data_IF_545339141311
#
_entry.id   IF_545339141311
#
_cell.length_a   1.000
_cell.length_b   1.000
_cell.length_c   1.000
_cell.angle_alpha   90.00
_cell.angle_beta   90.00
_cell.angle_gamma   90.00
#
_symmetry.space_group_name_H-M   'P 1'
#
loop_
_entity.id
_entity.type
_entity.pdbx_description
1 polymer ?
#
# COMPACT_ATOMS: atom_id res chain seq x y z
N UNK A 1 -9.62 74.13 25.06
CA UNK A 1 -10.16 72.49 25.45
C UNK A 1 -9.23 71.37 24.92
N UNK A 2 -9.10 70.63 25.30
CA UNK A 2 -8.32 69.52 25.81
C UNK A 2 -8.77 68.87 24.66
N UNK A 3 -7.87 68.14 23.68
CA UNK A 3 -8.13 66.72 22.66
C UNK A 3 -7.05 65.92 23.01
N UNK A 4 -7.15 64.58 23.66
CA UNK A 4 -6.84 63.23 24.12
C UNK A 4 -6.95 62.50 22.91
N UNK A 5 -6.05 62.58 22.34
CA UNK A 5 -5.30 61.17 21.09
C UNK A 5 -4.69 59.93 21.83
N UNK A 6 -6.02 59.24 22.04
CA UNK A 6 -5.53 57.51 22.80
C UNK A 6 -5.21 56.84 21.16
N UNK A 7 -4.00 56.52 21.15
CA UNK A 7 -3.74 55.35 20.25
C UNK A 7 -3.68 53.79 20.51
N UNK A 8 -4.42 53.30 20.22
CA UNK A 8 -4.52 52.11 20.53
C UNK A 8 -2.70 51.06 20.41
N UNK A 9 -1.90 50.94 21.14
CA UNK A 9 -1.47 49.72 20.67
C UNK A 9 -1.40 48.26 20.36
N UNK A 10 -0.93 48.11 19.05
CA UNK A 10 -1.49 46.66 18.55
C UNK A 10 -1.24 44.99 19.02
N UNK A 11 -1.57 44.34 19.14
CA UNK A 11 -1.58 43.41 19.96
C UNK A 11 -0.36 42.28 18.92
N UNK A 12 0.53 41.99 19.53
CA UNK A 12 1.63 40.95 18.69
C UNK A 12 1.29 39.83 19.10
N UNK A 13 0.13 38.85 19.19
CA UNK A 13 0.06 37.68 19.14
C UNK A 13 0.86 37.13 18.87
N UNK A 14 2.22 36.77 19.19
CA UNK A 14 3.48 35.54 18.90
C UNK A 14 3.21 34.19 18.45
N UNK A 15 2.77 33.71 17.04
CA UNK A 15 2.04 32.69 17.25
C UNK A 15 3.47 31.70 16.67
N UNK A 16 3.50 31.16 17.81
CA UNK A 16 4.80 29.88 17.76
C UNK A 16 4.69 28.67 17.27
N UNK A 17 4.89 28.76 15.97
CA UNK A 17 5.12 27.55 15.15
C UNK A 17 5.76 26.49 15.81
N UNK A 18 5.35 25.43 16.65
CA UNK A 18 5.68 24.43 17.65
C UNK A 18 6.02 23.82 16.35
N UNK A 19 6.55 23.48 15.28
CA UNK A 19 7.07 22.17 14.44
C UNK A 19 7.83 21.10 15.34
N UNK A 20 6.55 19.76 15.56
CA UNK A 20 7.00 18.38 16.24
C UNK A 20 8.35 18.13 15.75
N UNK A 21 9.32 17.60 16.47
CA UNK A 21 10.37 16.91 16.12
C UNK A 21 9.68 15.32 15.20
N UNK A 22 9.64 14.78 14.33
CA UNK A 22 9.35 14.16 13.13
C UNK A 22 10.42 13.06 13.94
N UNK A 23 9.95 12.27 14.85
CA UNK A 23 11.31 11.62 15.55
C UNK A 23 11.15 10.08 15.19
N UNK A 24 12.49 10.01 14.06
CA UNK A 24 12.66 8.95 13.20
C UNK A 24 13.53 8.27 13.85
N UNK A 25 13.01 6.67 14.55
CA UNK A 25 13.80 5.82 15.34
C UNK A 25 14.47 5.13 14.49
N UNK A 26 15.96 4.76 15.04
CA UNK A 26 16.70 3.87 14.25
C UNK A 26 16.55 2.05 14.09
N UNK A 27 16.17 1.42 13.34
CA UNK A 27 15.87 0.01 13.42
C UNK A 27 17.02 -0.63 13.18
N UNK A 28 18.15 -1.71 13.77
CA UNK A 28 18.89 -2.77 13.35
C UNK A 28 18.49 -3.84 13.27
N UNK A 29 18.53 -4.23 11.68
CA UNK A 29 18.30 -5.59 10.85
C UNK A 29 18.66 -6.98 11.52
N UNK A 30 17.55 -7.75 11.96
CA UNK A 30 17.91 -8.70 12.26
C UNK A 30 17.97 -10.03 11.24
N UNK A 31 18.60 -10.92 11.61
CA UNK A 31 18.12 -12.36 10.70
C UNK A 31 16.86 -12.45 10.25
N UNK A 32 16.55 -12.98 8.96
CA UNK A 32 16.18 -13.20 8.65
C UNK A 32 14.69 -11.71 8.48
N UNK A 33 14.92 -10.87 8.55
CA UNK A 33 14.29 -9.59 8.55
C UNK A 33 13.78 -9.22 6.68
N UNK A 34 12.98 -8.69 6.60
CA UNK A 34 12.89 -7.91 5.29
C UNK A 34 12.45 -6.59 5.09
N UNK A 35 12.60 -5.74 4.22
CA UNK A 35 12.14 -4.07 4.46
C UNK A 35 10.71 -4.30 4.27
N UNK A 36 9.78 -4.88 3.81
CA UNK A 36 8.12 -5.83 4.25
C UNK A 36 7.96 -5.36 5.68
N UNK A 37 8.60 -6.84 5.84
CA UNK A 37 8.20 -7.16 8.03
C UNK A 37 8.77 -5.82 8.58
N UNK A 38 9.68 -5.02 8.71
CA UNK A 38 10.31 -4.11 9.39
C UNK A 38 8.91 -2.98 8.87
N UNK A 39 9.07 -2.90 7.81
CA UNK A 39 7.62 -1.65 7.09
C UNK A 39 6.37 -1.90 7.56
N UNK A 40 5.74 -3.07 7.87
CA UNK A 40 4.58 -3.53 8.26
C UNK A 40 4.61 -3.54 9.92
N UNK A 41 5.60 -4.04 10.30
CA UNK A 41 5.58 -3.60 12.48
C UNK A 41 6.43 -2.43 12.41
N UNK A 42 5.92 -1.73 12.08
CA UNK A 42 6.22 0.07 12.35
C UNK A 42 5.34 1.11 11.49
N UNK A 43 4.22 0.01 10.83
CA UNK A 43 3.12 0.71 9.99
C UNK A 43 3.19 2.18 8.97
N UNK A 44 4.60 1.78 8.23
CA UNK A 44 4.99 2.32 7.14
C UNK A 44 4.55 1.51 5.57
N UNK A 45 5.12 2.03 4.63
CA UNK A 45 5.23 1.39 3.61
C UNK A 45 6.84 1.12 3.03
N UNK A 46 7.08 0.01 2.52
CA UNK A 46 8.57 -0.63 2.32
C UNK A 46 9.17 1.09 1.17
N UNK A 47 8.09 1.68 0.08
CA UNK A 47 8.49 2.74 -0.37
C UNK A 47 9.43 3.74 0.60
N UNK A 48 8.18 4.16 1.32
CA UNK A 48 8.52 4.98 2.23
C UNK A 48 10.07 4.79 3.27
N UNK A 49 10.12 3.56 3.77
CA UNK A 49 11.55 3.17 4.32
C UNK A 49 12.59 2.96 3.55
N UNK A 50 12.26 2.50 2.44
CA UNK A 50 13.35 2.48 1.43
C UNK A 50 14.18 4.09 0.54
N UNK A 51 12.69 5.38 0.07
CA UNK A 51 13.31 6.50 0.22
C UNK A 51 13.60 6.92 1.62
N UNK A 52 13.59 6.93 2.67
CA UNK A 52 14.05 7.79 4.35
C UNK A 52 15.67 6.86 4.04
N UNK A 53 15.95 6.16 3.88
CA UNK A 53 17.28 5.20 3.67
C UNK A 53 18.24 4.91 2.45
N UNK A 54 17.73 5.97 1.23
CA UNK A 54 18.28 5.83 0.26
C UNK A 54 18.49 4.89 -0.58
N UNK A 55 17.43 3.67 -0.05
CA UNK A 55 17.87 2.02 -0.85
C UNK A 55 17.83 1.96 -2.73
N UNK A 56 18.28 1.85 -3.21
CA UNK A 56 17.89 1.32 -4.63
C UNK A 56 17.23 -0.18 -4.80
N UNK A 57 17.75 -1.14 -4.06
CA UNK A 57 17.02 -2.61 -3.89
C UNK A 57 16.31 -2.85 -2.91
N UNK A 58 15.67 -4.25 -2.71
CA UNK A 58 14.93 -4.63 -1.23
C UNK A 58 15.93 -5.24 -0.74
N UNK A 59 17.11 -5.34 -0.83
CA UNK A 59 17.85 -6.39 -0.09
C UNK A 59 18.52 -5.32 1.12
N UNK A 60 18.11 -6.14 1.89
CA UNK A 60 19.21 -5.86 3.28
C UNK A 60 20.05 -6.71 4.19
N UNK A 61 20.47 -6.61 4.99
CA UNK A 61 21.73 -7.67 5.23
C UNK A 61 21.50 -7.27 7.15
N UNK A 62 21.88 -8.65 7.96
CA UNK A 62 21.96 -8.18 9.69
C UNK A 62 22.70 -7.59 9.86
N UNK A 63 22.25 -6.33 11.35
CA UNK A 63 23.26 -5.62 11.04
C UNK A 63 23.13 -4.10 10.71
N UNK A 64 22.13 -4.26 9.55
CA UNK A 64 21.96 -3.11 8.61
C UNK A 64 21.36 -1.78 9.18
N UNK A 65 21.75 -0.83 9.88
CA UNK A 65 20.86 0.20 10.34
C UNK A 65 20.02 0.63 9.35
N UNK A 66 18.71 0.48 9.82
CA UNK A 66 17.73 1.63 9.17
C UNK A 66 17.13 2.90 9.54
N UNK A 67 16.78 3.83 9.19
CA UNK A 67 16.08 5.12 10.04
C UNK A 67 14.23 4.72 9.69
N UNK A 68 13.82 4.41 10.26
CA UNK A 68 12.37 4.09 10.65
C UNK A 68 11.42 5.60 11.20
N UNK A 69 11.09 6.32 10.33
CA UNK A 69 10.12 6.89 10.16
C UNK A 69 8.58 6.97 11.30
N UNK A 70 8.58 7.14 12.17
CA UNK A 70 7.37 7.07 13.18
C UNK A 70 5.97 7.78 12.07
N UNK A 71 4.92 6.52 12.04
CA UNK A 71 3.83 7.02 11.47
C UNK A 71 3.01 7.53 12.53
N UNK A 72 3.23 8.56 13.47
CA UNK A 72 2.39 9.24 14.23
C UNK A 72 1.17 9.79 13.39
N UNK A 73 0.29 8.71 12.90
CA UNK A 73 -1.29 9.72 12.41
C UNK A 73 -2.35 8.48 11.94
N UNK A 74 -3.12 8.31 13.18
CA UNK A 74 -4.56 7.98 13.35
C UNK A 74 -5.25 7.51 11.87
N UNK A 75 -5.60 5.89 12.95
CA UNK A 75 -6.78 4.95 12.02
C UNK A 75 -7.66 5.72 11.09
N UNK A 76 -8.52 5.00 10.22
CA UNK A 76 -9.48 4.90 9.97
C UNK A 76 -10.10 4.34 8.60
N UNK A 77 -10.78 2.72 9.61
CA UNK A 77 -11.54 2.30 9.17
C UNK A 77 -12.61 2.17 8.56
N UNK A 78 -12.94 2.24 7.24
CA UNK A 78 -14.12 2.88 6.63
C UNK A 78 -15.04 1.21 5.77
N UNK A 79 -15.85 0.59 6.91
CA UNK A 79 -16.93 -0.12 6.66
C UNK A 79 -17.79 -0.18 5.39
N UNK A 80 -17.90 -0.56 4.73
CA UNK A 80 -19.66 -0.34 2.95
C UNK A 80 -19.63 -1.78 3.13
N UNK A 81 -20.69 -2.37 3.85
CA UNK A 81 -21.85 -3.32 3.06
C UNK A 81 -22.22 -2.94 1.18
N UNK A 82 -22.59 -3.60 0.67
CA UNK A 82 -22.81 -4.04 -1.05
C UNK A 82 -24.16 -3.58 -0.52
N UNK A 83 -24.89 -2.76 -1.94
CA UNK A 83 -26.14 -2.70 -2.37
C UNK A 83 -26.47 -2.86 -3.50
N UNK A 84 -27.79 -2.53 -4.73
CA UNK A 84 -27.73 -3.17 -5.54
C UNK A 84 -29.69 -2.88 -5.87
N UNK A 85 -29.69 -2.88 -7.16
CA UNK A 85 -28.33 -2.21 -8.59
C UNK A 85 -29.37 -0.98 -9.50
N UNK A 86 -28.40 -0.99 -10.93
CA UNK A 86 -28.57 -0.74 -11.85
C UNK A 86 -29.95 0.36 -12.24
N UNK A 87 -29.32 1.09 -12.99
CA UNK A 87 -29.91 1.63 -14.45
C UNK A 87 -28.77 2.43 -15.20
N UNK A 88 -28.73 2.25 -16.69
CA UNK A 88 -27.62 2.69 -17.94
C UNK A 88 -27.97 3.89 -19.00
N UNK A 89 -27.23 4.49 -19.11
CA UNK A 89 -27.63 5.53 -20.52
C UNK A 89 -28.21 7.00 -19.73
N UNK A 90 -26.82 7.49 -20.04
CA UNK A 90 -26.47 8.31 -20.85
C UNK A 90 -24.93 9.34 -20.91
N UNK A 91 -24.34 9.27 -22.25
CA UNK A 91 -22.91 9.86 -22.10
C UNK A 91 -23.15 11.05 -22.68
N UNK A 92 -22.68 12.05 -22.04
CA UNK A 92 -22.02 13.39 -21.86
C UNK A 92 -21.53 14.50 -20.84
N UNK A 93 -20.81 15.21 -20.77
CA UNK A 93 -20.10 16.18 -20.22
C UNK A 93 -20.85 16.35 -18.94
N UNK A 94 -20.01 16.29 -17.60
CA UNK A 94 -19.65 17.29 -16.74
C UNK A 94 -18.41 16.97 -15.86
N UNK A 95 -17.66 17.70 -16.52
CA UNK A 95 -16.70 18.22 -15.33
C UNK A 95 -17.01 19.03 -14.82
N UNK A 96 -17.23 19.25 -13.36
CA UNK A 96 -16.83 20.02 -12.61
C UNK A 96 -16.58 19.28 -10.94
N UNK A 97 -16.07 19.86 -10.24
CA UNK A 97 -15.58 19.45 -8.58
C UNK A 97 -14.81 18.27 -8.83
N UNK A 98 -13.31 18.49 -8.47
CA UNK A 98 -12.40 17.96 -8.20
C UNK A 98 -12.06 17.01 -6.69
N UNK A 99 -12.67 16.28 -5.96
CA UNK A 99 -12.47 15.39 -4.94
C UNK A 99 -11.26 15.70 -3.89
N UNK A 100 -11.18 15.43 -3.18
CA UNK A 100 -9.87 15.74 -2.30
C UNK A 100 -8.83 15.34 -2.95
N UNK A 101 -7.36 15.69 -3.05
CA UNK A 101 -6.21 15.44 -3.57
C UNK A 101 -5.87 14.29 -2.77
N UNK A 102 -5.80 13.22 -2.73
CA UNK A 102 -5.13 12.18 -2.60
C UNK A 102 -3.50 11.63 -3.91
N UNK A 103 -2.54 12.45 -2.83
CA UNK A 103 -1.25 11.83 -4.25
C UNK A 103 -1.27 11.04 -5.37
N UNK A 104 -1.53 11.61 -6.49
CA UNK A 104 -1.12 10.87 -7.22
C UNK A 104 -0.07 10.44 -7.76
N UNK A 105 0.33 9.76 -6.87
CA UNK A 105 1.72 8.49 -7.10
C UNK A 105 1.47 7.87 -8.61
N UNK A 106 2.75 8.10 -8.62
CA UNK A 106 3.33 7.57 -9.57
C UNK A 106 3.49 6.06 -10.39
N UNK A 107 2.60 5.65 -11.26
CA UNK A 107 2.59 3.64 -11.42
C UNK A 107 2.58 3.99 -12.86
N UNK A 108 3.17 2.29 -13.12
CA UNK A 108 3.24 1.66 -14.39
C UNK A 108 2.24 1.09 -14.67
N UNK A 109 1.65 0.87 -15.24
CA UNK A 109 0.59 -0.02 -15.54
C UNK A 109 0.84 -1.33 -16.78
N UNK A 110 0.36 -2.34 -16.54
CA UNK A 110 0.45 -3.69 -17.16
C UNK A 110 -0.41 -4.56 -16.99
N UNK A 111 -0.69 -4.75 -19.02
CA UNK A 111 -1.64 -6.06 -19.22
C UNK A 111 -1.18 -7.14 -18.64
N UNK A 112 -1.51 -8.49 -17.83
CA UNK A 112 -1.28 -9.39 -17.39
C UNK A 112 -1.99 -10.39 -17.80
N UNK A 113 -1.60 -11.56 -17.76
CA UNK A 113 -2.50 -13.05 -17.55
C UNK A 113 -2.83 -12.88 -15.91
N UNK A 114 -3.99 -12.85 -15.41
CA UNK A 114 -4.48 -13.31 -13.68
C UNK A 114 -4.82 -14.81 -13.79
N UNK A 115 -4.28 -15.21 -12.77
CA UNK A 115 -5.39 -16.76 -12.52
C UNK A 115 -5.31 -16.11 -10.25
N UNK A 116 -6.13 -16.91 -10.05
CA UNK A 116 -6.07 -17.03 -8.39
C UNK A 116 -5.84 -18.56 -7.57
N UNK A 117 -5.23 -18.31 -6.35
CA UNK A 117 -4.60 -19.23 -5.67
C UNK A 117 -5.40 -19.23 -4.20
N UNK A 118 -5.10 -20.43 -3.66
CA UNK A 118 -5.51 -20.39 -2.07
C UNK A 118 -4.88 -20.85 -1.11
N UNK A 119 -4.35 -20.30 0.07
CA UNK A 119 -3.22 -21.30 1.12
C UNK A 119 -4.19 -22.07 2.06
N UNK A 120 -5.25 -22.47 1.53
CA UNK A 120 -5.98 -23.61 2.30
C UNK A 120 -6.05 -24.84 1.78
N UNK A 121 -4.80 -25.07 0.76
CA UNK A 121 -4.85 -26.41 0.43
C UNK A 121 -4.16 -27.39 1.46
N UNK A 122 -4.37 -28.69 1.29
CA UNK A 122 -3.44 -29.86 2.20
C UNK A 122 -1.79 -29.74 1.91
N UNK A 123 -1.25 -29.56 3.23
CA UNK A 123 0.28 -29.46 3.56
C UNK A 123 0.46 -27.83 3.11
N UNK A 124 -0.32 -27.32 2.44
CA UNK A 124 -0.09 -25.74 2.07
C UNK A 124 0.70 -25.06 3.08
N UNK A 125 1.58 -24.80 3.57
CA UNK A 125 2.14 -23.44 4.61
C UNK A 125 1.31 -22.06 4.73
N UNK A 126 0.29 -21.62 4.10
CA UNK A 126 -0.17 -20.35 3.76
C UNK A 126 1.06 -19.52 4.03
N UNK A 127 2.42 -19.59 3.55
CA UNK A 127 3.34 -18.79 4.42
C UNK A 127 3.92 -17.96 2.92
N UNK A 128 3.64 -16.83 2.10
CA UNK A 128 4.32 -16.16 1.35
C UNK A 128 5.86 -16.17 1.34
N UNK A 129 6.79 -15.91 -0.19
CA UNK A 129 7.53 -15.52 -0.54
C UNK A 129 8.27 -14.30 0.83
N UNK A 130 7.60 -13.09 1.09
CA UNK A 130 7.88 -11.98 1.44
C UNK A 130 7.49 -12.66 3.28
N UNK A 131 7.22 -13.57 3.33
CA UNK A 131 7.11 -13.86 5.27
C UNK A 131 5.65 -13.68 5.57
N UNK A 132 4.46 -13.80 4.46
CA UNK A 132 3.15 -13.00 5.04
C UNK A 132 2.40 -14.16 4.94
N UNK A 133 1.88 -14.92 6.60
CA UNK A 133 0.97 -15.76 7.14
C UNK A 133 -0.75 -15.27 6.51
N UNK A 134 -1.26 -15.56 5.08
CA UNK A 134 -2.41 -15.85 4.79
C UNK A 134 -3.01 -16.09 5.45
N UNK A 135 -3.04 -18.00 6.09
CA UNK A 135 -3.88 -18.45 7.65
C UNK A 135 -4.32 -17.62 8.47
N UNK A 136 -3.00 -16.71 8.81
CA UNK A 136 -3.82 -15.83 9.96
C UNK A 136 -4.46 -14.36 9.55
N UNK A 137 -4.20 -14.31 8.02
CA UNK A 137 -4.48 -12.83 7.57
C UNK A 137 -5.05 -12.72 6.47
N UNK A 138 -6.54 -14.14 6.50
CA UNK A 138 -7.31 -14.30 5.36
C UNK A 138 -7.82 -13.48 4.49
N UNK A 139 -8.19 -12.43 4.73
CA UNK A 139 -8.32 -11.34 3.86
C UNK A 139 -7.53 -10.26 3.63
N UNK A 140 -6.62 -10.41 3.47
CA UNK A 140 -5.08 -9.56 3.40
C UNK A 140 -4.61 -9.62 1.28
N UNK A 141 -4.63 -8.64 0.71
CA UNK A 141 -4.49 -9.01 -0.70
C UNK A 141 -3.52 -8.99 -0.98
N UNK A 142 -3.17 -10.11 -1.32
CA UNK A 142 -1.92 -10.67 -1.77
C UNK A 142 -1.61 -11.13 -2.99
N UNK A 143 -0.74 -10.74 -4.04
CA UNK A 143 -0.55 -11.22 -5.14
C UNK A 143 0.79 -12.10 -5.40
N UNK A 144 1.34 -13.29 -5.72
CA UNK A 144 1.81 -14.01 -6.31
C UNK A 144 2.36 -13.23 -8.22
N UNK A 145 3.92 -13.15 -8.26
CA UNK A 145 4.51 -12.52 -9.10
C UNK A 145 5.93 -13.27 -9.63
N UNK A 146 6.34 -12.28 -10.98
CA UNK A 146 7.47 -12.57 -11.56
C UNK A 146 8.94 -11.05 -11.03
N UNK A 147 9.03 -11.62 -9.72
CA UNK A 147 10.01 -10.35 -8.94
C UNK A 147 10.99 -9.53 -10.36
N UNK A 148 10.65 -10.16 -11.44
CA UNK A 148 11.53 -9.41 -12.65
C UNK A 148 10.15 -8.19 -12.96
N UNK A 149 9.38 -8.38 -12.86
CA UNK A 149 8.42 -7.80 -13.92
C UNK A 149 7.98 -6.89 -12.93
N UNK A 150 7.34 -7.31 -11.70
CA UNK A 150 7.07 -6.72 -10.35
C UNK A 150 7.79 -7.10 -8.60
N UNK A 151 8.23 -6.28 -8.45
CA UNK A 151 9.27 -6.46 -7.47
C UNK A 151 8.13 -6.77 -6.05
N UNK A 152 8.77 -7.90 -5.78
CA UNK A 152 8.05 -7.99 -4.07
C UNK A 152 7.88 -6.87 -3.17
N UNK A 153 7.28 -6.43 -2.53
CA UNK A 153 6.75 -5.45 -1.82
C UNK A 153 5.92 -4.59 -2.77
N UNK A 154 6.04 -4.47 -3.79
CA UNK A 154 5.65 -3.52 -4.39
C UNK A 154 3.71 -3.23 -4.07
N UNK A 155 3.23 -2.34 -3.76
CA UNK A 155 1.78 -1.86 -3.39
C UNK A 155 1.37 -1.84 -4.88
N UNK A 156 0.46 -2.51 -5.34
CA UNK A 156 -0.27 -2.41 -6.99
C UNK A 156 -1.85 -2.33 -6.72
N UNK A 157 -2.45 -1.76 -7.94
CA UNK A 157 -3.83 -2.19 -8.05
C UNK A 157 -4.26 -3.19 -9.21
N UNK A 158 -5.06 -4.34 -8.82
CA UNK A 158 -5.67 -5.21 -9.98
C UNK A 158 -6.60 -5.17 -10.15
N UNK A 159 -7.44 -4.48 -11.59
CA UNK A 159 -8.55 -4.55 -11.93
C UNK A 159 -9.27 -6.00 -11.62
N UNK A 160 -10.84 -5.51 -11.01
CA UNK A 160 -11.49 -6.32 -10.33
C UNK A 160 -10.96 -7.20 -9.07
N UNK A 161 -10.05 -6.67 -8.94
CA UNK A 161 -9.28 -7.39 -7.15
C UNK A 161 -9.12 -6.69 -6.28
N UNK A 162 -8.38 -5.47 -6.88
CA UNK A 162 -8.60 -3.88 -5.47
C UNK A 162 -7.14 -4.37 -5.55
N UNK A 163 -6.75 -3.00 -4.38
CA UNK A 163 -5.41 -2.69 -3.81
C UNK A 163 -4.42 -3.91 -3.72
N UNK A 164 -3.59 -4.33 -3.15
CA UNK A 164 -2.82 -5.50 -3.17
C UNK A 164 -1.16 -5.60 -2.81
N UNK A 165 -0.38 -6.44 -2.64
CA UNK A 165 0.51 -6.83 -2.22
C UNK A 165 1.39 -7.30 -2.86
N UNK A 166 2.32 -7.44 -4.24
CA UNK A 166 3.17 -8.16 -4.78
C UNK A 166 4.11 -9.41 -3.61
N UNK A 167 3.41 -10.12 -3.09
CA UNK A 167 3.92 -10.64 -1.75
C UNK A 167 4.31 -12.11 -1.88
N UNK A 168 4.10 -12.80 -2.94
CA UNK A 168 4.56 -13.93 -3.29
C UNK A 168 4.49 -13.88 -4.79
N UNK A 169 5.70 -15.59 -4.78
CA UNK A 169 6.25 -16.19 -5.86
C UNK A 169 5.44 -17.08 -6.49
N UNK A 170 5.51 -17.80 -7.36
CA UNK A 170 5.56 -19.15 -7.85
C UNK A 170 6.02 -19.40 -9.35
N UNK A 171 6.83 -20.68 -9.39
CA UNK A 171 7.28 -21.51 -10.01
C UNK A 171 6.78 -21.00 -11.75
N UNK A 172 5.28 -21.15 -11.43
CA UNK A 172 4.63 -21.57 -12.53
C UNK A 172 4.57 -19.47 -12.84
N UNK A 173 4.95 -19.00 -12.29
CA UNK A 173 4.74 -16.97 -12.58
C UNK A 173 5.84 -16.81 -12.80
N UNK A 174 5.20 -16.30 -14.16
CA UNK A 174 6.45 -15.31 -14.81
C UNK A 174 6.30 -14.57 -15.90
N UNK A 175 6.73 -13.72 -15.99
CA UNK A 175 6.59 -12.82 -16.73
C UNK A 175 5.58 -12.08 -16.50
N UNK A 176 4.77 -11.82 -17.42
CA UNK A 176 3.40 -10.85 -17.36
C UNK A 176 2.15 -11.56 -16.96
N UNK A 177 2.10 -12.66 -15.68
CA UNK A 177 1.25 -13.51 -15.12
C UNK A 177 1.37 -13.01 -14.09
N UNK A 178 0.36 -12.89 -13.15
CA UNK A 178 0.20 -12.85 -11.59
C UNK A 178 -0.78 -13.86 -11.38
N UNK A 179 -0.89 -14.33 -9.83
CA UNK A 179 -1.68 -15.38 -9.42
C UNK A 179 -2.75 -14.43 -8.01
N UNK A 180 -3.97 -14.50 -8.16
CA UNK A 180 -4.25 -13.22 -6.89
C UNK A 180 -5.01 -14.53 -5.63
N UNK A 181 -4.12 -14.07 -4.56
CA UNK A 181 -4.68 -14.83 -3.00
C UNK A 181 -6.24 -14.59 -3.10
N UNK A 182 -6.87 -15.74 -2.83
CA UNK A 182 -8.17 -15.67 -2.47
C UNK A 182 -8.40 -16.93 -1.22
N UNK A 183 -9.47 -16.57 -0.38
CA UNK A 183 -9.55 -17.04 1.27
C UNK A 183 -10.23 -18.36 0.90
N UNK A 184 -11.42 -18.80 -0.25
CA UNK A 184 -11.59 -19.92 -0.45
C UNK A 184 -11.16 -20.39 -2.13
N UNK A 185 -11.34 -22.09 -2.09
CA UNK A 185 -11.38 -22.71 -3.73
C UNK A 185 -12.67 -21.93 -4.00
N UNK A 186 -13.88 -21.91 -4.06
CA UNK A 186 -15.08 -21.08 -4.55
C UNK A 186 -14.69 -19.96 -5.11
N UNK A 187 -14.44 -18.93 -4.29
CA UNK A 187 -13.68 -17.54 -4.82
C UNK A 187 -12.46 -17.64 -6.06
N UNK A 188 -11.37 -18.88 -5.86
CA UNK A 188 -10.29 -18.75 -6.37
C UNK A 188 -11.18 -19.59 -7.79
N UNK A 189 -11.66 -20.46 -8.22
CA UNK A 189 -12.60 -20.68 -9.04
C UNK A 189 -13.71 -19.79 -9.86
N UNK A 190 -14.20 -19.19 -8.90
CA UNK A 190 -14.91 -17.80 -9.34
C UNK A 190 -14.29 -16.73 -10.27
N UNK A 191 -13.21 -16.38 -9.85
CA UNK A 191 -12.25 -15.43 -10.03
C UNK A 191 -11.53 -16.31 -12.00
N UNK A 192 -11.69 -17.50 -12.10
CA UNK A 192 -11.11 -18.28 -12.93
C UNK A 192 -9.36 -17.65 -13.51
N UNK A 193 -9.06 -17.76 -15.19
CA UNK A 193 -8.17 -17.23 -15.82
C UNK A 193 -8.96 -16.01 -16.55
N UNK A 194 -8.16 -14.83 -16.46
CA UNK A 194 -8.51 -13.52 -17.16
C UNK A 194 -7.19 -12.80 -17.20
N UNK A 195 -7.37 -11.89 -18.55
CA UNK A 195 -6.93 -10.87 -18.56
C UNK A 195 -6.63 -9.39 -17.76
N UNK A 196 -5.97 -8.92 -17.00
CA UNK A 196 -6.60 -7.97 -16.18
C UNK A 196 -5.35 -6.98 -16.79
N UNK A 197 -5.87 -5.26 -16.05
CA UNK A 197 -4.77 -4.38 -15.97
C UNK A 197 -4.31 -4.16 -14.76
N UNK A 198 -3.08 -3.97 -14.33
CA UNK A 198 -2.69 -3.62 -12.90
C UNK A 198 -1.53 -2.24 -13.48
N UNK A 199 -1.84 -1.63 -12.33
CA UNK A 199 -1.12 -0.23 -11.75
C UNK A 199 0.18 -0.54 -10.67
N UNK A 200 0.99 -0.66 -10.97
CA UNK A 200 1.64 -0.64 -9.98
C UNK A 200 2.90 0.53 -9.34
N UNK A 201 2.51 0.73 -7.96
CA UNK A 201 2.59 2.01 -7.89
C UNK A 201 4.74 2.32 -7.55
N UNK A 202 4.88 3.16 -7.63
CA UNK A 202 6.83 3.50 -7.99
C UNK A 202 6.75 4.15 -6.61
#
# INVERSE_FOLDING_TARGET
MKKLFAFLGTTFLAFALFAAPTEAATYTVTEGDSLFKIAQKHGITVAKLKTTNNLKSNTIQAGQQLVVPTAKETTSKSTATSATAQVAENMAQQQTTKPAVKEERAYKTIRVTSTAYTAYCRGCSGVTATGINLKKNPNMKVIAVDPRVIPLGSKVWVEGYGEAIAGDTGGAIKGNKIDVFLPTTAKAKNWGRRTVTIKVYQ
#
